data_IF_865726925205
#
_entry.id   IF_865726925205
#
_cell.length_a   1.000
_cell.length_b   1.000
_cell.length_c   1.000
_cell.angle_alpha   90.00
_cell.angle_beta   90.00
_cell.angle_gamma   90.00
#
_symmetry.space_group_name_H-M   'P 1'
#
loop_
_entity.id
_entity.type
_entity.pdbx_description
1 polymer ?
#
# COMPACT_ATOMS: atom_id res chain seq x y z
N UNK A 1 -6.60 14.34 9.12
CA UNK A 1 -7.01 14.22 7.74
C UNK A 1 -5.68 13.82 7.12
N UNK A 2 -6.48 12.68 6.34
CA UNK A 2 -5.32 11.87 5.49
C UNK A 2 -4.76 12.72 4.36
N UNK A 3 -3.27 12.32 4.12
CA UNK A 3 -3.06 13.54 3.06
C UNK A 3 -3.40 12.33 1.68
N UNK A 4 -3.22 13.41 0.57
CA UNK A 4 -3.92 12.99 -1.11
C UNK A 4 -2.95 11.23 -1.33
N UNK A 5 -2.04 11.04 -0.83
CA UNK A 5 -1.48 10.34 -1.05
C UNK A 5 -2.19 8.92 0.01
N UNK A 6 -2.27 9.41 1.14
CA UNK A 6 -2.89 7.92 2.02
C UNK A 6 -4.51 8.31 1.66
N UNK A 7 -5.31 8.85 0.81
CA UNK A 7 -6.21 8.79 0.42
C UNK A 7 -6.65 7.80 -0.36
N UNK A 8 -5.19 8.26 -1.70
CA UNK A 8 -4.96 7.06 -3.31
C UNK A 8 -4.89 5.90 -2.43
N UNK A 9 -3.75 5.44 -1.29
CA UNK A 9 -3.55 4.57 -1.27
C UNK A 9 -4.28 3.37 -0.66
N UNK A 10 -5.00 3.90 0.19
CA UNK A 10 -6.34 3.54 0.85
C UNK A 10 -7.19 3.22 -0.17
N UNK A 11 -7.57 4.02 -0.84
CA UNK A 11 -8.35 3.55 -2.59
C UNK A 11 -8.84 2.43 -2.89
N UNK A 12 -6.95 2.53 -3.57
CA UNK A 12 -6.14 1.19 -4.12
C UNK A 12 -6.30 0.44 -3.51
N UNK A 13 -5.90 -0.19 -1.95
CA UNK A 13 -5.49 -1.21 -1.47
C UNK A 13 -6.91 -2.08 -1.17
N UNK A 14 -8.38 -0.86 -1.05
CA UNK A 14 -9.82 -1.87 -1.06
C UNK A 14 -10.22 -2.05 -2.37
N UNK A 15 -9.60 -1.86 -3.79
CA UNK A 15 -10.23 -1.96 -5.12
C UNK A 15 -9.08 -3.18 -5.32
N UNK A 16 -7.82 -3.51 -4.62
CA UNK A 16 -6.74 -4.63 -4.43
C UNK A 16 -7.96 -5.89 -4.24
N UNK A 17 -8.32 -5.77 -2.33
CA UNK A 17 -9.05 -6.34 -1.75
C UNK A 17 -10.15 -6.76 -2.16
N UNK A 18 -10.62 -5.90 -3.02
CA UNK A 18 -12.49 -6.27 -3.83
C UNK A 18 -12.17 -7.15 -4.86
N UNK A 19 -11.11 -7.60 -5.40
CA UNK A 19 -11.08 -8.54 -6.42
C UNK A 19 -10.15 -9.61 -6.19
N UNK A 20 -10.14 -9.93 -4.90
CA UNK A 20 -9.76 -11.06 -4.21
C UNK A 20 -8.26 -11.77 -3.88
N UNK A 21 -7.71 -10.50 -4.30
CA UNK A 21 -6.16 -10.90 -3.85
C UNK A 21 -6.05 -10.31 -2.59
N UNK A 22 -5.82 -11.25 -2.03
CA UNK A 22 -4.85 -11.45 -0.23
C UNK A 22 -4.12 -11.92 0.82
N UNK A 23 -2.96 -12.22 0.14
CA UNK A 23 -1.93 -12.45 -0.24
C UNK A 23 -0.96 -11.52 0.09
N UNK A 24 0.04 -11.06 0.81
CA UNK A 24 0.99 -10.24 0.38
C UNK A 24 1.80 -10.09 -0.81
N UNK A 25 2.14 -11.42 -1.51
CA UNK A 25 2.98 -11.10 -2.72
C UNK A 25 2.10 -10.21 -3.89
N UNK A 26 1.15 -10.83 -3.87
CA UNK A 26 -0.10 -10.53 -4.91
C UNK A 26 -1.08 -9.30 -4.99
N UNK A 27 -0.85 -8.40 -3.37
CA UNK A 27 -0.82 -7.18 -2.87
C UNK A 27 0.16 -6.82 -3.60
N UNK A 28 1.33 -6.66 -2.72
CA UNK A 28 2.77 -6.34 -3.67
C UNK A 28 2.64 -5.94 -5.48
N UNK A 29 2.83 -7.24 -5.83
CA UNK A 29 2.41 -7.16 -7.17
C UNK A 29 1.40 -5.76 -8.22
N UNK A 30 0.28 -6.41 -7.37
CA UNK A 30 -0.74 -5.64 -8.08
C UNK A 30 -0.41 -3.62 -7.95
N UNK A 31 -0.01 -3.55 -6.63
CA UNK A 31 0.06 -2.24 -6.10
C UNK A 31 1.43 -1.52 -7.27
N UNK A 32 2.71 -2.35 -7.42
CA UNK A 32 3.34 -2.15 -8.48
C UNK A 32 3.23 -2.11 -10.25
N UNK A 33 1.67 -3.01 -10.07
CA UNK A 33 0.77 -2.40 -11.66
C UNK A 33 -0.13 -1.49 -11.49
N UNK A 34 -0.40 -1.25 -10.37
CA UNK A 34 -1.02 0.51 -10.47
C UNK A 34 0.04 1.79 -10.23
N UNK A 35 -0.32 2.59 -10.12
CA UNK A 35 -0.07 4.22 -10.21
C UNK A 35 0.40 4.38 -8.94
N UNK A 36 0.42 3.94 -7.79
CA UNK A 36 0.16 4.01 -6.56
C UNK A 36 1.71 3.84 -6.06
N UNK A 37 2.38 4.82 -5.39
CA UNK A 37 4.24 4.24 -4.91
C UNK A 37 3.95 4.60 -3.98
N UNK A 38 5.21 4.14 -3.35
CA UNK A 38 5.20 4.66 -1.64
C UNK A 38 6.08 5.79 -2.04
N UNK A 39 5.94 6.35 -0.55
CA UNK A 39 6.80 7.86 -0.26
C UNK A 39 7.95 8.17 -1.14
N UNK A 40 9.11 6.99 -0.85
CA UNK A 40 10.15 6.72 -1.96
C UNK A 40 10.25 7.27 -3.46
N UNK A 41 9.05 6.67 -3.78
CA UNK A 41 8.95 6.60 -5.56
C UNK A 41 9.28 5.28 -5.83
N UNK A 42 10.00 4.58 -5.35
CA UNK A 42 10.94 3.16 -5.67
C UNK A 42 9.33 2.47 -5.44
N UNK A 43 9.34 0.89 -6.24
CA UNK A 43 8.84 -0.07 -6.37
C UNK A 43 8.56 -0.61 -5.03
N UNK A 44 7.00 -1.19 -4.64
CA UNK A 44 6.52 -1.64 -3.54
C UNK A 44 7.55 -2.88 -3.63
N UNK A 45 7.40 -3.60 -2.33
CA UNK A 45 8.19 -4.85 -1.67
C UNK A 45 7.41 -5.02 -1.07
N UNK A 46 7.66 -6.22 -0.27
CA UNK A 46 7.01 -6.62 1.16
C UNK A 46 7.35 -6.13 2.25
N UNK A 47 8.57 -5.76 2.49
CA UNK A 47 9.10 -5.16 3.29
C UNK A 47 8.66 -3.13 3.77
N UNK A 48 8.68 -2.74 2.62
CA UNK A 48 8.73 -1.52 2.09
C UNK A 48 6.79 -1.25 2.58
N UNK A 49 6.21 -2.58 2.23
CA UNK A 49 4.91 -1.99 2.10
C UNK A 49 4.42 -1.99 3.90
N UNK A 50 4.85 -3.44 4.24
CA UNK A 50 4.45 -3.80 5.75
C UNK A 50 5.38 -2.89 6.52
N UNK A 51 6.36 -2.29 6.22
CA UNK A 51 6.77 -0.34 7.41
C UNK A 51 5.90 0.57 6.40
N UNK A 52 5.15 0.76 5.47
CA UNK A 52 3.70 2.00 5.71
C UNK A 52 2.77 1.53 5.94
N UNK A 53 2.50 0.27 6.16
CA UNK A 53 1.35 0.51 7.23
C UNK A 53 1.36 0.21 8.88
N UNK A 54 2.42 0.06 8.93
CA UNK A 54 3.29 0.18 10.55
C UNK A 54 3.04 1.60 10.81
N UNK A 55 3.86 2.47 9.92
CA UNK A 55 3.60 3.53 9.94
C UNK A 55 2.42 4.60 9.91
N UNK A 56 1.39 3.77 9.01
CA UNK A 56 0.30 4.56 8.55
C UNK A 56 -0.90 3.93 9.92
N UNK A 57 -0.79 2.93 10.60
CA UNK A 57 -1.26 2.37 11.75
C UNK A 57 -1.01 3.40 13.32
N UNK A 58 0.02 4.13 13.23
CA UNK A 58 0.65 4.74 14.16
C UNK A 58 0.96 3.81 15.25
N UNK A 59 1.45 2.59 15.01
CA UNK A 59 2.16 1.45 15.94
C UNK A 59 3.76 1.65 15.72
N UNK A 60 4.16 2.80 15.33
CA UNK A 60 5.68 4.19 15.65
C UNK A 60 5.68 3.98 17.06
N UNK A 61 6.10 3.14 18.06
CA UNK A 61 5.73 3.28 19.34
C UNK A 61 7.66 2.97 19.68
#
# INVERSE_FOLDING_TARGET
MPSSYENAFGDELEAIYGRGVHDLPGVVAALNSSGVRPAGGEDWTETSFTAELARLSGTEK
#
